data_IF_617396025912
#
_entry.id   IF_617396025912
#
_cell.length_a   1.000
_cell.length_b   1.000
_cell.length_c   1.000
_cell.angle_alpha   90.00
_cell.angle_beta   90.00
_cell.angle_gamma   90.00
#
_symmetry.space_group_name_H-M   'P 1'
#
loop_
_entity.id
_entity.type
_entity.pdbx_description
1 polymer ?
#
# COMPACT_ATOMS: atom_id res chain seq x y z
N UNK A 1 -49.75 73.63 17.60
CA UNK A 1 -49.13 73.36 16.06
C UNK A 1 -47.80 72.44 16.56
N UNK A 2 -47.99 71.19 15.72
CA UNK A 2 -46.77 70.07 15.78
C UNK A 2 -46.07 70.76 14.80
N UNK A 3 -44.51 70.21 14.65
CA UNK A 3 -44.05 68.76 14.92
C UNK A 3 -42.59 68.74 15.58
N UNK A 4 -42.57 67.56 16.34
CA UNK A 4 -41.84 66.21 16.27
C UNK A 4 -40.67 66.23 15.00
N UNK A 5 -39.91 65.64 15.70
CA UNK A 5 -38.58 65.00 15.65
C UNK A 5 -38.58 64.09 14.34
N UNK A 6 -38.13 63.90 13.81
CA UNK A 6 -37.46 62.56 12.92
C UNK A 6 -36.22 62.39 12.44
N UNK A 7 -36.39 61.34 13.10
CA UNK A 7 -34.54 60.56 12.78
C UNK A 7 -33.86 60.04 11.78
N UNK A 8 -32.48 60.06 11.61
CA UNK A 8 -31.73 59.70 10.78
C UNK A 8 -31.79 58.20 10.80
N UNK A 9 -32.09 57.56 9.13
CA UNK A 9 -31.02 56.42 8.65
C UNK A 9 -31.05 56.66 7.24
N UNK A 10 -29.76 56.38 6.36
CA UNK A 10 -29.78 56.12 5.01
C UNK A 10 -30.33 55.16 4.99
N UNK A 11 -30.55 54.73 3.75
CA UNK A 11 -30.81 53.70 3.34
C UNK A 11 -29.47 52.73 2.29
N UNK A 12 -29.40 51.96 2.94
CA UNK A 12 -27.77 51.09 2.79
C UNK A 12 -28.19 50.30 1.37
N UNK A 13 -27.68 50.80 0.68
CA UNK A 13 -27.54 49.62 -0.64
C UNK A 13 -27.30 48.31 -0.51
N UNK A 14 -28.39 46.86 -0.02
CA UNK A 14 -28.33 45.74 0.53
C UNK A 14 -28.06 44.72 -1.23
N UNK A 15 -27.01 45.44 -2.14
CA UNK A 15 -26.66 44.07 -3.15
C UNK A 15 -26.50 42.62 -2.25
N UNK A 16 -27.79 41.98 -2.02
CA UNK A 16 -27.17 40.87 -1.67
C UNK A 16 -26.66 40.10 -2.79
N UNK A 17 -25.55 40.21 -3.15
CA UNK A 17 -24.34 39.01 -3.68
C UNK A 17 -24.58 37.59 -2.84
N UNK A 18 -25.79 37.21 -3.17
CA UNK A 18 -25.94 35.84 -3.57
C UNK A 18 -24.64 35.01 -3.96
N UNK A 19 -23.49 35.00 -3.34
CA UNK A 19 -22.39 34.18 -3.53
C UNK A 19 -22.71 32.85 -3.22
N UNK A 20 -23.10 32.10 -4.68
CA UNK A 20 -22.84 30.74 -4.46
C UNK A 20 -22.00 30.42 -3.81
N UNK A 21 -21.90 29.68 -3.02
CA UNK A 21 -20.74 28.99 -2.05
C UNK A 21 -20.26 27.61 -2.75
N UNK A 22 -19.65 28.11 -3.86
CA UNK A 22 -18.75 26.64 -4.37
C UNK A 22 -18.33 26.39 -3.37
N UNK A 23 -18.02 25.87 -2.16
CA UNK A 23 -17.46 25.55 -1.20
C UNK A 23 -17.75 24.32 -0.52
N UNK A 24 -18.27 22.91 -1.17
CA UNK A 24 -18.48 21.30 -0.62
C UNK A 24 -17.75 20.33 -1.18
N UNK A 25 -17.62 20.03 -2.38
CA UNK A 25 -16.81 19.33 -2.74
C UNK A 25 -15.25 18.57 -2.57
N UNK A 26 -14.27 20.03 -2.43
CA UNK A 26 -13.37 20.16 -2.34
C UNK A 26 -12.69 19.58 -0.82
N UNK A 27 -13.71 20.32 -0.03
CA UNK A 27 -13.08 20.09 1.76
C UNK A 27 -13.38 18.91 1.86
N UNK A 28 -14.17 18.00 0.94
CA UNK A 28 -14.94 16.38 1.34
C UNK A 28 -13.65 15.67 1.05
N UNK A 29 -13.03 15.48 -0.48
CA UNK A 29 -12.09 15.58 -1.08
C UNK A 29 -10.60 15.02 -0.72
N UNK A 30 -10.61 15.99 -0.12
CA UNK A 30 -9.24 15.96 0.86
C UNK A 30 -8.88 15.47 1.38
N UNK A 31 -10.19 15.65 2.83
CA UNK A 31 -10.56 15.20 3.64
C UNK A 31 -10.23 13.49 3.78
N UNK A 32 -11.15 13.37 3.15
CA UNK A 32 -11.30 12.07 2.37
C UNK A 32 -10.05 11.49 2.18
N UNK A 33 -9.18 12.21 1.45
CA UNK A 33 -7.70 11.68 0.76
C UNK A 33 -6.49 11.48 2.14
N UNK A 34 -6.56 12.68 2.98
CA UNK A 34 -5.98 12.49 3.93
C UNK A 34 -6.30 11.37 5.10
N UNK A 35 -7.59 11.15 5.05
CA UNK A 35 -8.14 9.71 5.80
C UNK A 35 -7.40 8.16 5.38
N UNK A 36 -7.89 8.35 4.26
CA UNK A 36 -7.51 6.64 3.26
C UNK A 36 -5.89 6.92 3.30
N UNK A 37 -5.05 7.93 3.34
CA UNK A 37 -3.73 7.81 3.60
C UNK A 37 -3.11 7.39 5.10
N UNK A 38 -4.06 8.15 5.79
CA UNK A 38 -3.73 7.85 7.73
C UNK A 38 -4.34 6.32 7.63
N UNK A 39 -5.41 5.52 6.95
CA UNK A 39 -5.50 4.05 7.39
C UNK A 39 -4.60 3.06 6.69
N UNK A 40 -3.64 3.63 5.53
CA UNK A 40 -2.64 2.45 5.54
C UNK A 40 -1.33 2.63 6.85
N UNK A 41 -1.44 3.51 7.83
CA UNK A 41 -0.61 3.95 8.83
C UNK A 41 -1.29 3.19 9.83
N UNK A 42 -2.56 2.24 9.37
CA UNK A 42 -3.26 1.64 10.87
C UNK A 42 -2.96 0.14 10.32
N UNK A 43 -2.33 -0.12 9.17
CA UNK A 43 -2.15 -1.53 8.52
C UNK A 43 -0.68 -1.73 8.83
N UNK A 44 0.06 -0.96 9.13
CA UNK A 44 1.40 -1.40 9.07
C UNK A 44 1.35 -2.42 9.99
N UNK A 45 2.50 -4.06 9.40
CA UNK A 45 3.37 -4.40 10.76
C UNK A 45 4.34 -4.24 10.66
N UNK A 46 5.60 -4.86 11.80
CA UNK A 46 6.82 -4.62 11.79
C UNK A 46 7.11 -3.53 13.20
N UNK A 47 8.08 -2.92 13.11
CA UNK A 47 8.25 -1.65 14.25
C UNK A 47 7.80 -0.70 13.50
N UNK A 48 6.95 0.10 14.07
CA UNK A 48 6.45 0.89 14.32
C UNK A 48 7.51 2.56 14.04
N UNK A 49 7.05 3.52 13.21
CA UNK A 49 8.34 4.64 13.36
C UNK A 49 7.68 5.60 14.62
N UNK A 50 8.75 6.64 15.56
CA UNK A 50 8.27 7.47 16.38
C UNK A 50 7.68 8.14 16.50
N UNK A 51 6.89 8.74 14.78
CA UNK A 51 6.27 9.83 14.38
C UNK A 51 5.00 9.27 13.69
N UNK A 52 4.66 8.13 14.16
CA UNK A 52 3.78 7.22 13.54
C UNK A 52 2.35 8.44 14.20
N UNK A 53 0.72 8.16 13.48
CA UNK A 53 -0.07 9.20 13.71
C UNK A 53 -1.27 8.37 14.65
N UNK A 54 -1.03 6.71 14.01
CA UNK A 54 -2.50 5.78 14.36
C UNK A 54 -1.71 5.32 16.04
N UNK A 55 -1.89 6.14 17.05
CA UNK A 55 -1.35 5.92 17.84
C UNK A 55 -2.11 5.01 18.82
N UNK A 56 -2.84 4.00 18.34
CA UNK A 56 -4.05 2.65 19.15
C UNK A 56 -2.89 1.40 18.75
N UNK A 57 -1.72 1.87 17.38
CA UNK A 57 -1.38 0.66 16.93
C UNK A 57 0.18 0.27 17.55
N UNK A 58 0.27 -0.94 17.71
CA UNK A 58 1.95 -1.10 18.58
C UNK A 58 2.97 -1.47 17.42
N UNK A 59 4.05 -2.04 18.08
CA UNK A 59 5.18 -3.22 17.51
C UNK A 59 4.32 -4.37 17.30
N UNK A 60 4.25 -5.41 15.67
CA UNK A 60 4.03 -6.16 15.74
C UNK A 60 4.52 -7.00 15.07
N UNK A 61 4.41 -8.44 14.53
CA UNK A 61 4.51 -9.19 13.17
C UNK A 61 6.49 -9.12 13.41
N UNK A 62 7.62 -9.49 14.63
CA UNK A 62 8.54 -8.85 15.08
C UNK A 62 9.34 -10.47 14.86
N UNK A 63 8.85 -11.45 14.36
CA UNK A 63 9.41 -12.46 14.39
C UNK A 63 9.77 -12.76 12.74
N UNK A 64 8.99 -12.60 12.18
CA UNK A 64 8.35 -12.72 10.64
C UNK A 64 9.87 -12.98 9.30
N UNK A 65 9.77 -14.26 9.49
CA UNK A 65 10.99 -14.63 8.68
C UNK A 65 11.79 -15.44 9.53
N UNK A 66 12.26 -15.63 10.71
CA UNK A 66 13.15 -16.42 11.72
C UNK A 66 12.83 -17.81 11.20
N UNK A 67 11.76 -18.88 10.81
CA UNK A 67 11.84 -19.86 10.55
C UNK A 67 12.99 -20.22 9.07
N UNK A 68 13.12 -18.97 8.68
CA UNK A 68 14.15 -19.56 7.15
C UNK A 68 15.54 -18.45 7.38
N UNK A 69 15.67 -18.00 8.59
CA UNK A 69 16.70 -17.16 8.76
C UNK A 69 16.95 -15.79 8.16
N UNK A 70 15.63 -15.28 7.83
CA UNK A 70 15.51 -13.92 7.05
C UNK A 70 14.64 -13.05 7.81
N UNK A 71 15.08 -11.63 7.84
CA UNK A 71 13.62 -10.39 7.81
C UNK A 71 12.98 -10.55 7.13
N UNK A 72 11.85 -10.53 7.57
CA UNK A 72 10.25 -10.44 6.88
C UNK A 72 10.01 -9.52 8.08
N UNK A 73 10.33 -8.88 8.60
CA UNK A 73 9.25 -7.37 9.35
C UNK A 73 9.30 -6.46 8.53
N UNK A 74 8.33 -5.67 8.79
CA UNK A 74 7.53 -4.65 8.25
C UNK A 74 6.31 -4.99 6.95
N UNK A 75 5.94 -4.11 5.70
CA UNK A 75 5.01 -4.36 5.17
C UNK A 75 3.38 -3.94 5.76
N UNK A 76 2.35 -4.38 5.16
CA UNK A 76 0.98 -4.34 5.46
C UNK A 76 0.23 -5.76 5.73
N UNK A 77 -0.45 -5.48 6.88
CA UNK A 77 -1.64 -6.16 7.21
C UNK A 77 -2.83 -6.31 5.57
N UNK A 78 -3.15 -7.26 5.62
CA UNK A 78 -3.92 -7.12 4.00
C UNK A 78 -5.28 -6.59 4.47
N UNK A 79 -6.02 -6.81 5.69
CA UNK A 79 -7.21 -6.29 5.76
C UNK A 79 -7.89 -6.28 7.54
N UNK A 80 -8.62 -6.91 8.27
CA UNK A 80 -8.93 -7.16 9.31
C UNK A 80 -8.13 -8.22 9.95
N UNK A 81 -7.28 -8.95 9.62
CA UNK A 81 -6.61 -10.09 9.49
C UNK A 81 -5.08 -9.49 9.98
N UNK A 82 -4.27 -10.19 10.33
CA UNK A 82 -2.75 -10.24 10.83
C UNK A 82 -2.05 -11.11 9.93
N UNK A 83 -2.64 -10.94 8.64
CA UNK A 83 -1.62 -12.19 7.20
C UNK A 83 -1.11 -10.72 6.38
N UNK A 84 0.26 -11.27 5.91
CA UNK A 84 0.75 -10.43 4.79
C UNK A 84 0.53 -10.76 3.25
N UNK A 85 -0.59 -11.15 3.23
CA UNK A 85 -0.75 -11.44 1.48
C UNK A 85 0.11 -10.66 0.20
N UNK A 86 1.37 -10.98 -0.33
CA UNK A 86 1.85 -10.13 -0.71
C UNK A 86 1.37 -9.91 -2.26
N UNK A 87 0.56 -10.78 -2.56
CA UNK A 87 0.06 -10.57 -3.95
C UNK A 87 -1.04 -8.97 -4.12
N UNK A 88 -2.00 -9.02 -3.40
CA UNK A 88 -3.09 -7.60 -2.97
C UNK A 88 -1.89 -6.75 -2.63
N UNK A 89 -1.34 -6.80 -1.50
CA UNK A 89 -0.07 -5.81 -1.14
C UNK A 89 0.95 -5.25 -2.39
N UNK A 90 1.11 -6.33 -3.35
CA UNK A 90 2.21 -5.59 -4.28
C UNK A 90 1.24 -4.75 -5.21
N UNK A 91 -0.31 -5.16 -5.54
CA UNK A 91 -1.37 -4.12 -6.63
C UNK A 91 -1.35 -3.08 -5.57
N UNK A 92 -1.75 -2.89 -4.45
CA UNK A 92 -1.69 -1.84 -3.63
C UNK A 92 -0.90 -0.69 -4.38
N UNK A 93 0.08 -1.30 -3.26
CA UNK A 93 1.51 -0.46 -3.95
C UNK A 93 1.52 0.16 -5.29
N UNK A 94 1.43 -0.40 -6.41
CA UNK A 94 1.28 -0.01 -7.91
C UNK A 94 0.29 1.20 -7.83
N UNK A 95 -0.69 1.03 -7.22
CA UNK A 95 -1.85 1.88 -7.53
C UNK A 95 -1.79 2.97 -6.64
N UNK A 96 -1.06 2.74 -5.32
CA UNK A 96 -0.60 3.83 -4.61
C UNK A 96 0.46 4.38 -5.35
N UNK A 97 1.70 4.30 -5.96
CA UNK A 97 2.85 4.61 -6.67
C UNK A 97 1.98 5.52 -8.07
N UNK A 98 1.52 4.68 -8.62
CA UNK A 98 0.47 5.22 -9.69
C UNK A 98 -0.01 6.37 -9.73
N UNK A 99 -0.78 6.62 -8.01
CA UNK A 99 -1.69 8.08 -7.82
C UNK A 99 -0.63 9.11 -7.78
N UNK A 100 0.69 8.72 -7.01
CA UNK A 100 1.45 9.96 -7.06
C UNK A 100 2.09 10.23 -8.61
N UNK A 101 2.11 9.17 -9.51
CA UNK A 101 2.87 9.94 -10.51
C UNK A 101 1.62 10.63 -11.66
N UNK A 102 0.91 10.13 -11.32
CA UNK A 102 -0.61 11.03 -12.22
C UNK A 102 -1.35 11.99 -11.67
N UNK A 103 -1.13 12.12 -10.03
CA UNK A 103 -1.86 13.36 -9.63
C UNK A 103 -1.11 14.06 -8.29
N UNK A 104 0.21 13.62 -8.21
CA UNK A 104 1.06 14.10 -7.40
C UNK A 104 0.99 15.68 -7.15
N UNK A 105 1.11 16.62 -8.43
CA UNK A 105 1.20 17.66 -8.30
C UNK A 105 -0.24 18.43 -7.71
N UNK A 106 -1.41 17.82 -7.65
CA UNK A 106 -3.00 18.14 -7.20
C UNK A 106 -2.80 17.96 -5.93
N UNK A 107 -1.75 16.76 -4.95
CA UNK A 107 -1.90 16.48 -3.59
C UNK A 107 -1.95 17.74 -2.97
N UNK A 108 -2.45 17.78 -1.87
CA UNK A 108 -1.82 18.61 -0.43
C UNK A 108 -0.19 18.45 -0.20
N UNK A 109 0.76 19.13 -0.23
CA UNK A 109 1.97 18.87 0.44
C UNK A 109 2.25 17.57 1.30
N UNK A 110 1.70 17.98 2.33
CA UNK A 110 1.79 16.41 3.32
C UNK A 110 0.68 15.48 3.44
N UNK A 111 -0.18 14.94 2.38
CA UNK A 111 -0.70 14.10 1.95
C UNK A 111 0.21 13.50 0.73
N UNK A 112 0.87 14.05 -0.24
CA UNK A 112 1.70 13.51 -0.97
C UNK A 112 2.77 12.88 -0.31
N UNK A 113 3.65 14.00 0.85
CA UNK A 113 4.67 13.51 1.56
C UNK A 113 4.16 12.04 2.09
N UNK A 114 3.00 11.92 3.15
CA UNK A 114 2.35 10.65 3.39
C UNK A 114 2.28 9.22 2.65
N UNK A 115 1.69 9.56 1.53
CA UNK A 115 1.20 9.26 0.21
C UNK A 115 3.02 8.33 -0.11
N UNK A 116 3.59 9.17 -0.46
CA UNK A 116 4.99 8.51 -0.52
C UNK A 116 6.01 8.07 0.63
N UNK A 117 5.51 8.14 2.45
CA UNK A 117 5.89 7.32 3.02
C UNK A 117 5.49 5.71 3.24
N UNK A 118 3.95 5.97 2.85
CA UNK A 118 3.04 4.98 2.89
C UNK A 118 3.53 3.70 1.44
N UNK A 119 3.97 4.52 0.18
CA UNK A 119 5.15 3.74 -1.14
C UNK A 119 6.32 2.89 -0.18
N UNK A 120 6.80 3.95 0.50
CA UNK A 120 8.03 3.28 0.94
C UNK A 120 7.74 2.55 1.88
N UNK A 121 7.02 2.40 2.85
CA UNK A 121 7.00 1.17 3.44
C UNK A 121 6.33 -0.30 3.01
N UNK A 122 5.30 0.02 1.75
CA UNK A 122 5.51 -1.42 1.15
C UNK A 122 6.61 -1.85 0.53
N UNK A 123 7.33 -0.98 -0.39
CA UNK A 123 8.24 -1.15 -1.12
C UNK A 123 9.51 -1.73 -0.17
N UNK A 124 9.86 -1.53 1.01
CA UNK A 124 10.89 -1.46 1.98
C UNK A 124 10.92 -3.11 2.32
N UNK A 125 9.37 -3.68 2.49
CA UNK A 125 8.66 -4.81 2.61
C UNK A 125 9.45 -5.98 1.52
N UNK A 126 8.50 -5.33 0.19
CA UNK A 126 9.21 -5.96 -0.97
C UNK A 126 10.49 -6.32 -1.34
N UNK A 127 11.24 -5.65 -1.44
CA UNK A 127 12.83 -5.31 -1.20
C UNK A 127 12.87 -6.54 -0.43
N UNK A 128 12.73 -6.81 0.66
CA UNK A 128 13.09 -8.15 1.38
C UNK A 128 11.97 -9.24 0.90
N UNK A 129 11.24 -9.37 0.50
CA UNK A 129 10.72 -10.91 -0.18
C UNK A 129 11.54 -11.02 -1.38
N UNK A 130 11.78 -10.32 -2.07
CA UNK A 130 12.70 -10.75 -3.24
C UNK A 130 14.19 -10.41 -2.95
N UNK A 131 14.92 -10.85 -1.63
CA UNK A 131 16.06 -9.92 -1.73
C UNK A 131 17.28 -11.36 -1.91
N UNK A 132 16.39 -12.58 -1.98
CA UNK A 132 17.46 -13.66 -2.44
C UNK A 132 17.35 -14.07 -3.74
N UNK A 133 18.18 -14.80 -4.74
CA UNK A 133 17.66 -14.96 -5.56
C UNK A 133 17.12 -15.90 -6.12
N UNK A 134 16.12 -16.25 -7.40
CA UNK A 134 15.57 -17.54 -7.62
C UNK A 134 14.68 -17.69 -6.61
N UNK A 135 13.76 -16.52 -5.55
CA UNK A 135 13.13 -16.87 -4.70
C UNK A 135 12.46 -15.92 -4.16
N UNK A 136 11.14 -16.07 -4.25
CA UNK A 136 9.81 -14.90 -3.58
C UNK A 136 9.28 -15.36 -2.59
N UNK A 137 9.12 -14.58 -1.40
CA UNK A 137 8.72 -15.07 -0.54
C UNK A 137 7.08 -13.84 -0.70
N UNK A 138 5.83 -15.16 -0.97
CA UNK A 138 4.53 -14.39 -1.18
C UNK A 138 3.64 -14.59 -0.23
N UNK A 139 4.01 -14.88 1.66
CA UNK A 139 2.96 -14.30 2.41
C UNK A 139 3.92 -14.39 3.74
N UNK A 140 3.20 -13.90 4.38
CA UNK A 140 3.71 -14.14 6.48
C UNK A 140 2.39 -14.53 6.89
N UNK A 141 2.19 -15.08 7.35
CA UNK A 141 0.91 -15.75 8.13
C UNK A 141 0.47 -17.19 8.02
N UNK A 142 -0.14 -18.28 8.83
CA UNK A 142 -1.12 -19.18 8.41
C UNK A 142 -2.64 -18.69 8.76
N UNK A 143 -3.10 -18.32 7.40
CA UNK A 143 -4.41 -17.37 7.34
C UNK A 143 -5.53 -18.58 8.10
N UNK A 144 -5.38 -19.83 8.13
CA UNK A 144 -6.76 -20.67 8.94
C UNK A 144 -6.21 -20.19 10.58
N UNK A 145 -5.26 -20.06 10.57
CA UNK A 145 -5.03 -20.03 12.57
C UNK A 145 -5.28 -18.20 12.60
N UNK A 146 -4.89 -17.44 12.17
CA UNK A 146 -5.16 -16.42 12.19
C UNK A 146 -6.93 -16.12 12.09
N UNK A 147 -7.30 -16.57 11.20
CA UNK A 147 -8.49 -15.82 10.74
C UNK A 147 -9.72 -16.74 12.04
N UNK A 148 -9.04 -17.62 12.54
CA UNK A 148 -9.80 -18.28 13.64
C UNK A 148 -9.41 -17.57 15.13
N UNK A 149 -8.34 -16.68 15.04
CA UNK A 149 -8.00 -15.77 16.37
C UNK A 149 -8.86 -14.40 16.22
N UNK A 150 -9.58 -13.76 17.40
CA UNK A 150 -9.80 -12.21 17.00
C UNK A 150 -8.79 -11.92 18.02
N UNK A 151 -7.92 -11.13 17.50
CA UNK A 151 -6.54 -10.67 18.68
C UNK A 151 -6.05 -9.06 17.50
N UNK A 152 -5.34 -8.73 19.03
CA UNK A 152 -4.44 -7.05 18.61
C UNK A 152 -3.32 -8.06 18.13
N UNK A 153 -2.45 -7.70 16.88
CA UNK A 153 -1.51 -7.63 15.87
C UNK A 153 -0.15 -7.63 17.03
N UNK A 154 -0.30 -6.94 18.32
CA UNK A 154 0.53 -6.93 19.05
C UNK A 154 0.78 -7.76 19.99
N UNK A 155 -0.44 -9.01 20.23
CA UNK A 155 -0.62 -9.86 21.19
C UNK A 155 -0.38 -11.40 20.41
N UNK A 156 -0.24 -11.59 19.19
CA UNK A 156 -0.54 -12.74 18.15
C UNK A 156 0.64 -13.93 19.01
N UNK A 157 -0.12 -14.85 19.06
CA UNK A 157 0.24 -16.28 19.14
C UNK A 157 0.31 -16.82 18.61
N UNK A 158 -0.46 -16.63 17.03
CA UNK A 158 -0.64 -17.45 15.93
C UNK A 158 0.86 -17.69 15.32
N UNK A 159 0.72 -19.07 14.52
CA UNK A 159 1.78 -19.61 13.58
C UNK A 159 1.81 -18.12 12.67
N UNK A 160 3.26 -17.62 12.28
CA UNK A 160 3.41 -16.94 11.43
C UNK A 160 4.29 -17.76 10.27
N UNK A 161 3.74 -18.34 9.84
CA UNK A 161 4.16 -19.43 8.68
C UNK A 161 4.70 -18.46 7.63
N UNK A 162 5.90 -18.88 6.70
CA UNK A 162 6.27 -18.60 5.76
C UNK A 162 6.25 -19.12 4.58
N UNK A 163 5.62 -18.31 3.40
CA UNK A 163 4.93 -19.08 2.40
C UNK A 163 6.08 -18.40 1.50
N UNK A 164 6.54 -19.51 0.40
CA UNK A 164 7.87 -18.79 -0.59
C UNK A 164 7.48 -19.84 -1.86
N UNK A 165 8.06 -19.56 -3.00
CA UNK A 165 8.33 -20.10 -4.42
C UNK A 165 9.64 -19.89 -4.63
N UNK A 166 9.91 -20.92 -4.36
CA UNK A 166 11.75 -21.13 -5.33
C UNK A 166 11.51 -21.70 -6.92
N UNK A 167 12.49 -21.05 -7.69
CA UNK A 167 12.82 -21.66 -8.92
C UNK A 167 12.64 -23.04 -9.09
N UNK A 168 12.46 -23.66 -9.84
CA UNK A 168 12.11 -24.01 -11.49
C UNK A 168 10.31 -23.86 -10.94
N UNK A 169 9.59 -23.70 -10.02
CA UNK A 169 8.66 -23.15 -9.60
C UNK A 169 7.91 -21.79 -10.26
N UNK A 170 6.76 -21.64 -10.95
CA UNK A 170 6.11 -20.28 -11.32
C UNK A 170 5.93 -19.60 -9.99
N UNK A 171 5.47 -18.28 -10.58
CA UNK A 171 5.27 -17.09 -9.62
C UNK A 171 5.06 -16.11 -10.29
N UNK A 172 4.85 -16.08 -11.91
CA UNK A 172 4.46 -14.83 -12.49
C UNK A 172 3.36 -13.56 -12.39
N UNK A 173 2.46 -14.29 -11.56
CA UNK A 173 1.34 -13.11 -10.89
C UNK A 173 1.89 -12.25 -9.94
N UNK A 174 2.61 -12.90 -8.96
CA UNK A 174 2.69 -12.04 -7.84
C UNK A 174 4.06 -11.83 -7.88
N UNK A 175 5.03 -11.83 -8.63
CA UNK A 175 6.72 -12.04 -8.74
C UNK A 175 6.20 -10.67 -9.64
N UNK A 176 5.53 -10.95 -10.89
CA UNK A 176 5.31 -9.46 -11.60
C UNK A 176 4.54 -8.17 -10.61
N UNK A 177 3.21 -8.46 -10.49
CA UNK A 177 3.17 -7.26 -9.34
C UNK A 177 3.75 -6.67 -8.59
N UNK A 178 4.81 -7.61 -8.41
CA UNK A 178 5.82 -7.03 -7.22
C UNK A 178 6.83 -5.95 -7.96
N UNK A 179 7.05 -6.89 -9.12
CA UNK A 179 8.24 -5.84 -10.09
C UNK A 179 7.51 -5.06 -10.49
N UNK A 180 6.14 -4.79 -11.04
CA UNK A 180 5.07 -3.55 -11.57
C UNK A 180 5.21 -2.48 -9.88
N UNK A 181 5.14 -2.50 -8.67
CA UNK A 181 4.75 -2.11 -7.91
C UNK A 181 6.65 -1.08 -7.46
N UNK A 182 7.37 -2.29 -7.56
CA UNK A 182 8.83 -1.39 -7.19
C UNK A 182 9.49 -0.79 -8.60
N UNK A 183 8.51 -0.82 -10.04
CA UNK A 183 8.74 -0.03 -11.03
C UNK A 183 7.81 1.09 -11.12
N UNK A 184 6.69 1.12 -10.71
CA UNK A 184 6.08 2.31 -10.41
C UNK A 184 6.81 3.28 -8.93
N UNK A 185 6.90 2.27 -7.92
CA UNK A 185 7.70 3.50 -7.28
C UNK A 185 8.96 4.18 -7.16
N UNK A 186 9.56 3.27 -8.19
CA UNK A 186 11.02 3.67 -9.31
C UNK A 186 10.84 5.46 -9.60
N UNK A 187 9.30 5.60 -10.15
CA UNK A 187 8.96 6.95 -10.93
C UNK A 187 8.86 7.82 -9.73
N UNK A 188 7.83 7.20 -8.92
CA UNK A 188 7.62 7.88 -7.51
C UNK A 188 8.41 9.13 -7.09
N UNK A 189 9.68 8.03 -6.48
CA UNK A 189 10.76 8.22 -5.80
C UNK A 189 11.89 9.27 -6.80
N UNK A 190 11.70 8.69 -8.35
CA UNK A 190 12.96 9.78 -9.12
C UNK A 190 13.47 10.80 -8.85
N UNK A 191 12.82 11.88 -8.26
CA UNK A 191 13.04 13.50 -7.87
C UNK A 191 13.31 13.75 -6.43
N UNK A 192 12.77 13.05 -5.80
CA UNK A 192 12.88 13.16 -4.23
C UNK A 192 13.82 11.87 -3.64
N UNK A 193 14.06 10.67 -3.89
CA UNK A 193 15.39 9.54 -3.66
C UNK A 193 15.93 9.39 -4.86
N UNK A 194 16.57 9.86 -5.58
CA UNK A 194 17.32 9.13 -6.89
C UNK A 194 17.71 7.55 -6.59
N UNK A 195 18.75 7.84 -5.52
CA UNK A 195 19.15 6.66 -5.15
C UNK A 195 18.30 5.16 -4.58
N UNK A 196 17.43 5.47 -3.96
CA UNK A 196 16.11 4.49 -3.51
C UNK A 196 15.71 4.25 -5.02
N UNK A 197 15.01 5.29 -5.95
CA UNK A 197 14.64 4.73 -6.72
C UNK A 197 15.62 4.08 -7.87
N UNK A 198 16.63 4.13 -7.70
CA UNK A 198 17.69 2.91 -8.73
C UNK A 198 17.52 1.98 -7.74
N UNK A 199 17.54 1.96 -6.86
CA UNK A 199 17.58 0.11 -6.07
C UNK A 199 16.62 -0.69 -6.14
N UNK A 200 15.15 0.46 -6.31
CA UNK A 200 13.86 -0.29 -6.29
C UNK A 200 13.35 -0.36 -8.01
N UNK A 201 14.31 0.25 -9.06
CA UNK A 201 14.28 0.13 -10.14
C UNK A 201 14.94 -1.30 -10.68
N UNK A 202 16.87 -1.27 -10.00
CA UNK A 202 17.26 -2.50 -10.13
C UNK A 202 16.58 -3.54 -10.12
N UNK A 203 15.93 -3.49 -8.61
CA UNK A 203 15.27 -5.17 -8.55
C UNK A 203 13.87 -5.10 -8.87
N UNK A 204 13.41 -4.21 -9.25
CA UNK A 204 12.07 -4.47 -10.61
C UNK A 204 12.36 -5.28 -11.67
N UNK A 205 13.39 -4.63 -12.11
CA UNK A 205 14.07 -5.47 -13.26
C UNK A 205 14.75 -7.15 -13.19
N UNK A 206 15.20 -7.50 -12.62
CA UNK A 206 15.47 -8.59 -12.17
C UNK A 206 14.19 -9.73 -11.65
N UNK A 207 13.06 -9.12 -10.63
CA UNK A 207 12.04 -9.79 -10.40
C UNK A 207 11.09 -10.10 -11.42
N UNK A 208 11.04 -9.23 -12.71
CA UNK A 208 10.38 -9.63 -13.93
C UNK A 208 10.74 -10.15 -15.10
N UNK A 209 12.48 -10.27 -14.81
CA UNK A 209 12.94 -11.60 -15.38
C UNK A 209 12.58 -13.06 -14.70
N UNK A 210 12.35 -13.09 -13.51
CA UNK A 210 12.27 -14.00 -12.38
C UNK A 210 10.57 -14.49 -12.92
N UNK A 211 9.35 -13.60 -13.30
CA UNK A 211 8.15 -14.03 -13.43
C UNK A 211 8.00 -14.09 -14.81
N UNK A 212 9.03 -13.81 -15.81
CA UNK A 212 8.86 -14.08 -17.42
C UNK A 212 9.53 -15.26 -17.70
N UNK A 213 10.59 -15.60 -16.76
CA UNK A 213 11.34 -16.99 -17.14
C UNK A 213 10.59 -18.32 -16.47
N UNK A 214 9.84 -18.42 -15.45
CA UNK A 214 9.37 -19.26 -14.64
C UNK A 214 7.79 -19.10 -14.76
N UNK A 215 6.98 -19.72 -16.17
CA UNK A 215 5.59 -18.86 -16.45
C UNK A 215 4.54 -19.65 -15.47
N UNK A 216 3.60 -19.32 -14.90
CA UNK A 216 2.50 -19.85 -14.05
C UNK A 216 1.83 -19.08 -13.05
N UNK A 217 0.79 -19.00 -12.44
CA UNK A 217 0.70 -18.74 -10.98
C UNK A 217 1.21 -19.30 -9.86
N UNK A 218 1.28 -18.12 -8.84
CA UNK A 218 2.12 -18.60 -7.82
C UNK A 218 0.93 -19.82 -7.11
N UNK A 219 -0.68 -19.31 -7.23
CA UNK A 219 -1.08 -20.46 -6.70
C UNK A 219 -1.15 -21.88 -6.58
N UNK A 220 -0.73 -21.95 -8.09
CA UNK A 220 -0.74 -23.28 -8.66
C UNK A 220 0.38 -24.62 -7.89
N UNK A 221 1.44 -23.73 -6.76
CA UNK A 221 2.56 -24.29 -6.07
C UNK A 221 1.22 -25.26 -5.18
N UNK A 222 1.74 -26.90 -5.16
CA UNK A 222 0.99 -27.55 -4.21
C UNK A 222 1.49 -27.38 -3.17
N UNK A 223 3.12 -26.62 -2.56
CA UNK A 223 3.13 -26.70 -0.97
C UNK A 223 3.07 -25.38 -0.89
N UNK A 224 2.58 -24.72 -1.68
CA UNK A 224 2.12 -23.07 -0.50
C UNK A 224 0.50 -23.08 -1.16
N UNK A 225 -0.35 -23.60 -1.70
CA UNK A 225 -1.72 -23.18 -2.67
C UNK A 225 -2.56 -23.38 -0.66
N UNK A 226 -2.36 -24.37 -0.36
CA UNK A 226 -3.52 -24.34 0.82
C UNK A 226 -3.38 -23.37 1.85
N UNK A 227 -1.97 -22.69 1.73
CA UNK A 227 -2.17 -20.75 2.55
C UNK A 227 -2.74 -19.57 1.83
N UNK A 228 -2.34 -19.81 0.30
CA UNK A 228 -2.89 -18.88 -0.34
C UNK A 228 -3.61 -19.39 -0.95
N UNK A 229 -4.73 -20.29 -1.09
CA UNK A 229 -5.84 -20.41 -1.86
C UNK A 229 -6.91 -20.83 -0.34
N UNK A 230 -8.04 -20.32 -0.72
CA UNK A 230 -9.14 -19.69 -1.35
C UNK A 230 -8.61 -18.16 -1.66
N UNK A 231 -7.73 -17.71 -0.79
CA UNK A 231 -7.79 -16.10 -0.47
C UNK A 231 -7.69 -15.41 -1.26
N UNK A 232 -6.11 -15.35 -2.19
CA UNK A 232 -5.90 -14.70 -3.32
C UNK A 232 -5.40 -15.61 -4.38
N UNK A 233 -6.48 -16.98 -5.15
CA UNK A 233 -5.97 -17.12 -5.83
C UNK A 233 -5.82 -16.64 -7.18
N UNK A 234 -5.05 -16.80 -8.10
CA UNK A 234 -5.32 -16.61 -9.36
C UNK A 234 -5.83 -16.87 -10.53
N UNK A 235 -6.93 -15.84 -10.33
CA UNK A 235 -8.74 -16.38 -11.39
C UNK A 235 -8.40 -15.98 -12.53
N UNK A 236 -7.63 -14.94 -12.89
CA UNK A 236 -7.81 -14.47 -14.19
C UNK A 236 -6.44 -14.60 -14.82
N UNK A 237 -5.44 -15.13 -14.78
CA UNK A 237 -4.82 -16.00 -15.18
C UNK A 237 -3.28 -14.41 -15.08
N UNK A 238 -2.22 -15.33 -15.20
CA UNK A 238 -0.68 -14.40 -14.84
C UNK A 238 -0.19 -13.64 -16.09
N UNK A 239 -1.20 -13.86 -17.31
CA UNK A 239 -0.37 -12.78 -18.58
C UNK A 239 -1.20 -11.53 -17.90
N UNK A 240 -1.91 -11.30 -17.23
CA UNK A 240 -2.44 -9.96 -16.99
C UNK A 240 -1.27 -8.93 -15.77
N UNK A 241 -0.75 -9.84 -15.45
CA UNK A 241 0.07 -8.99 -14.27
C UNK A 241 1.54 -8.79 -15.18
N UNK A 242 1.86 -9.87 -16.54
CA UNK A 242 2.89 -9.24 -17.57
C UNK A 242 2.41 -7.74 -18.35
N UNK A 243 1.41 -8.02 -18.62
CA UNK A 243 0.74 -6.69 -19.24
C UNK A 243 0.93 -4.91 -18.70
N UNK A 244 0.78 -5.44 -17.02
CA UNK A 244 1.04 -4.34 -15.86
C UNK A 244 2.25 -3.48 -16.01
N UNK A 245 3.06 -4.30 -15.86
CA UNK A 245 3.76 -4.30 -16.11
C UNK A 245 4.84 -3.29 -17.26
N UNK A 246 4.18 -3.59 -18.55
CA UNK A 246 4.49 -3.00 -19.81
C UNK A 246 4.17 -1.40 -20.07
N UNK A 247 2.71 -0.94 -18.86
CA UNK A 247 2.19 0.13 -19.03
C UNK A 247 2.98 1.35 -17.97
N UNK A 248 3.82 0.63 -17.00
CA UNK A 248 4.79 1.75 -16.45
C UNK A 248 6.24 1.82 -16.91
#
# INVERSE_FOLDING_TARGET
>A
MKPVASHFFPFLLQFSFLILQIDSSYLIYGDALSKSILFFEGQRSGFLPNDQRMSWRGNSGLGDGSPDNVDLTGGYYDAGDNIKFGFPMAFTTTMLAWSVIEFGEMMPPVDLRNTLVAVRWATDYLLKTVAQPDRIYVQVGDPIKDHNCWERPEDMDTDRTVYKVDAPNPASDVAGETAAALAAASIAFRSSDPGYSHTILTTATRVFEYADTYRGAYSDNTDIRNGVCPFYCDFDGYQASCIHIQLV
#
